data_IF_136365722133
#
_entry.id   IF_136365722133
#
_cell.length_a   1.000
_cell.length_b   1.000
_cell.length_c   1.000
_cell.angle_alpha   90.00
_cell.angle_beta   90.00
_cell.angle_gamma   90.00
#
_symmetry.space_group_name_H-M   'P 1'
#
loop_
_entity.id
_entity.type
_entity.pdbx_description
1 polymer ?
#
# COMPACT_ATOMS: atom_id res chain seq x y z
N UNK A 1 0.39 38.85 -4.55
CA UNK A 1 0.85 37.15 -5.23
C UNK A 1 1.42 36.34 -3.80
N UNK A 2 0.21 36.32 -3.51
CA UNK A 2 0.01 34.70 -2.24
C UNK A 2 0.85 33.70 -2.49
N UNK A 3 1.72 33.43 -1.73
CA UNK A 3 2.29 31.72 -1.38
C UNK A 3 2.56 31.39 -0.06
N UNK A 4 1.87 32.32 0.68
CA UNK A 4 1.72 31.54 2.01
C UNK A 4 0.76 30.64 2.62
N UNK A 5 1.08 29.17 2.76
CA UNK A 5 0.31 28.12 2.55
C UNK A 5 -0.04 27.25 1.81
N UNK A 6 1.30 26.31 1.87
CA UNK A 6 1.48 24.55 1.29
C UNK A 6 2.35 23.57 2.02
N UNK A 7 3.40 24.09 2.46
CA UNK A 7 4.96 23.63 2.86
C UNK A 7 4.96 23.27 4.63
N UNK A 8 3.27 23.75 5.40
CA UNK A 8 3.64 23.29 6.71
C UNK A 8 3.52 21.31 7.12
N UNK A 9 4.71 20.98 6.85
CA UNK A 9 5.20 19.47 7.47
C UNK A 9 6.22 18.82 6.42
N UNK A 10 6.55 19.32 5.39
CA UNK A 10 7.27 18.43 4.30
C UNK A 10 8.90 19.46 4.18
N UNK A 11 8.97 20.14 5.04
CA UNK A 11 10.34 21.15 5.04
C UNK A 11 10.67 21.36 6.81
N UNK A 12 11.53 21.24 7.30
CA UNK A 12 12.51 21.09 8.45
C UNK A 12 13.49 22.68 8.57
N UNK A 13 13.59 23.68 9.02
CA UNK A 13 14.26 24.51 9.56
C UNK A 13 15.04 24.19 10.66
N UNK A 14 16.43 24.29 10.65
CA UNK A 14 17.44 24.23 11.27
C UNK A 14 18.44 25.23 10.91
N UNK A 15 18.50 26.09 12.15
CA UNK A 15 19.84 26.70 12.54
C UNK A 15 20.75 25.94 12.93
N UNK A 16 22.05 26.25 12.17
CA UNK A 16 23.33 25.50 12.24
C UNK A 16 24.51 26.87 12.26
N UNK A 17 25.55 26.15 12.91
CA UNK A 17 26.98 26.90 13.08
C UNK A 17 28.01 26.39 12.39
N UNK A 18 28.69 27.20 11.47
CA UNK A 18 30.25 26.38 11.24
C UNK A 18 31.23 26.27 12.35
N UNK A 19 31.58 25.11 12.77
CA UNK A 19 32.65 24.62 13.65
C UNK A 19 33.96 25.48 13.16
N UNK A 20 34.13 25.46 11.93
CA UNK A 20 35.50 26.58 11.74
C UNK A 20 35.65 27.98 11.94
N UNK A 21 34.41 28.87 11.69
CA UNK A 21 34.45 30.30 11.82
C UNK A 21 33.75 30.89 12.12
N UNK A 22 32.98 30.19 13.00
CA UNK A 22 31.52 30.57 13.87
C UNK A 22 30.50 31.26 13.23
N UNK A 23 30.23 31.27 11.83
CA UNK A 23 29.39 31.59 10.75
C UNK A 23 28.35 31.19 10.93
N UNK A 24 26.59 31.74 11.39
CA UNK A 24 25.76 30.85 11.55
C UNK A 24 24.98 30.99 10.36
N UNK A 25 24.00 29.88 9.97
CA UNK A 25 23.56 29.58 8.96
C UNK A 25 22.15 28.83 8.90
N UNK A 26 21.07 29.16 7.80
CA UNK A 26 20.24 28.31 7.87
C UNK A 26 19.96 27.23 6.99
N UNK A 27 19.88 25.88 7.09
CA UNK A 27 19.51 24.55 6.15
C UNK A 27 17.98 24.47 6.30
N UNK A 28 17.72 24.12 4.57
CA UNK A 28 16.18 23.76 4.78
C UNK A 28 16.33 22.20 4.40
N UNK A 29 15.78 21.50 5.13
CA UNK A 29 15.72 19.86 4.87
C UNK A 29 14.12 19.68 4.85
N UNK A 30 14.08 18.69 3.56
CA UNK A 30 13.09 18.83 2.87
C UNK A 30 12.90 17.08 2.23
N UNK A 31 11.27 16.72 2.58
CA UNK A 31 11.13 15.30 2.17
C UNK A 31 10.84 15.38 0.73
N UNK A 32 12.12 14.32 -0.08
CA UNK A 32 11.66 14.07 -1.08
C UNK A 32 11.15 13.10 -1.40
N UNK A 33 10.10 12.59 -2.13
CA UNK A 33 9.69 11.98 -2.84
C UNK A 33 10.42 11.74 -4.13
N UNK A 34 11.18 10.39 -3.85
CA UNK A 34 11.61 9.63 -5.34
C UNK A 34 10.47 9.03 -5.67
N UNK A 35 10.08 9.33 -7.16
CA UNK A 35 9.06 8.75 -7.62
C UNK A 35 9.22 7.38 -8.21
N UNK A 36 8.58 6.36 -7.79
CA UNK A 36 8.01 5.20 -8.06
C UNK A 36 7.66 5.13 -10.01
N UNK A 37 8.63 4.29 -11.39
CA UNK A 37 8.40 4.21 -12.32
C UNK A 37 8.01 2.15 -12.24
N UNK A 38 6.98 2.23 -13.03
CA UNK A 38 5.98 1.28 -13.35
C UNK A 38 6.28 0.75 -15.03
N UNK A 39 6.96 -0.54 -14.70
CA UNK A 39 7.57 -1.25 -16.03
C UNK A 39 6.08 -2.26 -16.14
N UNK A 40 5.16 -1.54 -17.57
CA UNK A 40 3.78 -2.53 -17.75
C UNK A 40 4.14 -3.48 -18.61
N UNK A 41 3.00 -4.56 -19.13
CA UNK A 41 3.69 -5.97 -19.65
C UNK A 41 4.19 -5.33 -20.90
N UNK A 42 3.42 -4.52 -21.55
CA UNK A 42 3.65 -4.55 -23.14
C UNK A 42 5.11 -3.50 -22.91
N UNK A 43 5.75 -3.16 -21.80
CA UNK A 43 6.95 -2.62 -21.86
C UNK A 43 6.89 -1.08 -21.75
N UNK A 44 6.05 -0.77 -21.74
CA UNK A 44 6.07 1.06 -21.30
C UNK A 44 6.13 1.16 -20.07
N UNK A 45 6.88 2.48 -19.69
CA UNK A 45 7.17 3.18 -18.50
C UNK A 45 6.31 4.12 -17.88
N UNK A 46 5.40 4.08 -17.04
CA UNK A 46 4.74 5.12 -16.38
C UNK A 46 5.10 5.47 -14.94
N UNK A 47 4.86 6.78 -14.43
CA UNK A 47 4.83 6.89 -13.21
C UNK A 47 3.78 6.03 -11.96
N UNK A 48 3.54 5.44 -11.11
CA UNK A 48 3.05 5.00 -10.05
C UNK A 48 1.89 5.90 -9.96
N UNK A 49 0.73 5.15 -10.20
CA UNK A 49 -0.34 6.01 -9.78
C UNK A 49 -1.65 5.42 -8.70
N UNK A 50 -1.35 6.24 -8.09
CA UNK A 50 -2.39 5.58 -6.25
C UNK A 50 -3.74 5.33 -6.93
N UNK A 51 -4.35 6.33 -8.01
CA UNK A 51 -5.58 6.42 -7.95
C UNK A 51 -5.96 4.99 -8.74
N UNK A 52 -4.65 4.53 -9.88
CA UNK A 52 -5.44 3.17 -10.82
C UNK A 52 -5.02 1.96 -9.54
N UNK A 53 -4.65 1.75 -8.57
CA UNK A 53 -4.63 0.84 -7.52
C UNK A 53 -5.58 1.06 -7.06
N UNK A 54 -6.05 1.82 -6.52
CA UNK A 54 -7.57 2.27 -5.77
C UNK A 54 -8.49 1.73 -6.65
N UNK A 55 -8.76 2.08 -7.65
CA UNK A 55 -9.65 1.40 -8.72
C UNK A 55 -10.18 0.24 -9.30
N UNK A 56 -8.22 -0.45 -9.20
CA UNK A 56 -8.65 -1.84 -8.62
C UNK A 56 -9.06 -2.79 -7.81
N UNK A 57 -8.90 -1.92 -6.77
CA UNK A 57 -9.25 -2.53 -5.43
C UNK A 57 -10.59 -2.52 -5.13
N UNK A 58 -11.11 -1.45 -5.65
CA UNK A 58 -12.78 -0.74 -5.11
C UNK A 58 -13.41 -1.67 -5.97
N UNK A 59 -13.22 -1.97 -7.32
CA UNK A 59 -13.78 -3.32 -8.73
C UNK A 59 -13.74 -4.36 -7.53
N UNK A 60 -13.20 -5.18 -7.13
CA UNK A 60 -12.59 -6.40 -6.56
C UNK A 60 -13.46 -6.35 -5.88
N UNK A 61 -13.42 -5.46 -4.51
CA UNK A 61 -14.43 -4.81 -3.30
C UNK A 61 -15.88 -4.76 -3.67
N UNK A 62 -16.29 -4.58 -4.81
CA UNK A 62 -17.49 -4.48 -4.82
C UNK A 62 -18.84 -5.92 -3.85
N UNK A 63 -19.46 -4.98 -3.26
CA UNK A 63 -20.52 -5.85 -2.45
C UNK A 63 -20.08 -6.75 -1.35
N UNK A 64 -18.42 -7.06 -1.16
CA UNK A 64 -17.81 -7.91 0.15
C UNK A 64 -17.92 -7.70 1.39
N UNK A 65 -18.51 -6.07 1.49
CA UNK A 65 -18.62 -5.22 3.15
C UNK A 65 -17.59 -5.11 3.36
N UNK A 66 -16.02 -4.66 2.70
CA UNK A 66 -14.97 -4.00 3.10
C UNK A 66 -15.54 -2.70 2.84
N UNK A 67 -14.61 -1.62 3.65
CA UNK A 67 -15.32 -0.35 4.31
C UNK A 67 -14.12 0.58 2.84
N UNK A 68 -14.37 1.52 2.74
CA UNK A 68 -13.57 2.25 1.75
C UNK A 68 -12.24 2.75 2.31
N UNK A 69 -12.76 3.37 3.64
CA UNK A 69 -11.35 3.35 4.53
C UNK A 69 -10.16 2.45 4.24
N UNK A 70 -10.70 1.10 4.48
CA UNK A 70 -9.89 0.16 4.67
C UNK A 70 -9.23 0.10 3.32
N UNK A 71 -10.04 -0.19 1.91
CA UNK A 71 -9.38 -0.26 0.91
C UNK A 71 -8.24 1.03 0.54
N UNK A 72 -8.76 2.35 1.17
CA UNK A 72 -7.59 3.18 1.26
C UNK A 72 -6.35 3.24 1.92
N UNK A 73 -6.75 2.12 2.90
CA UNK A 73 -5.46 1.96 4.05
C UNK A 73 -4.60 1.03 3.77
N UNK A 74 -5.00 -0.26 2.20
CA UNK A 74 -4.27 -1.17 1.85
C UNK A 74 -3.79 -0.80 0.77
N UNK A 75 -4.12 0.15 -0.25
CA UNK A 75 -3.23 1.13 -0.89
C UNK A 75 -1.75 1.85 0.03
N UNK A 76 -2.68 2.74 0.77
CA UNK A 76 -1.05 3.12 1.77
C UNK A 76 0.05 2.04 2.35
N UNK A 77 -0.73 0.85 2.45
CA UNK A 77 0.44 -0.24 2.70
C UNK A 77 0.80 -0.66 1.54
N UNK A 78 0.49 -0.66 0.53
CA UNK A 78 1.12 -1.28 -0.64
C UNK A 78 2.11 0.25 -1.34
N UNK A 79 1.58 1.19 -0.97
CA UNK A 79 2.41 2.50 -1.33
C UNK A 79 3.74 2.75 -0.24
N UNK A 80 3.71 2.50 0.89
CA UNK A 80 5.03 2.47 1.73
C UNK A 80 5.50 1.17 1.35
N UNK A 81 5.08 0.29 1.04
CA UNK A 81 5.97 -1.01 0.67
C UNK A 81 6.98 -0.57 -0.60
N UNK A 82 6.53 -0.18 -1.69
CA UNK A 82 7.23 0.08 -2.52
C UNK A 82 7.96 0.86 -2.75
N UNK A 83 7.93 2.22 -1.60
CA UNK A 83 8.52 3.14 -1.08
C UNK A 83 9.65 2.61 -0.21
N UNK A 84 9.85 1.74 0.89
CA UNK A 84 10.99 1.01 1.21
C UNK A 84 11.63 0.38 0.44
N UNK A 85 11.73 -0.26 -0.90
CA UNK A 85 12.65 -1.11 -1.65
C UNK A 85 14.00 -0.36 -2.48
N UNK A 86 14.32 -0.56 -2.67
CA UNK A 86 16.04 -0.06 -2.49
C UNK A 86 15.95 0.30 -4.63
N UNK A 87 14.82 -0.50 -5.46
CA UNK A 87 14.86 -0.18 -6.65
C UNK A 87 13.35 0.88 -6.72
N UNK A 88 13.49 1.60 -7.56
CA UNK A 88 12.69 2.71 -7.63
C UNK A 88 11.92 2.31 -9.20
N UNK A 89 12.26 1.37 -9.70
CA UNK A 89 11.77 0.60 -11.02
C UNK A 89 10.51 -0.68 -10.58
N UNK A 90 9.11 -0.93 -10.59
CA UNK A 90 8.34 -2.31 -9.87
C UNK A 90 7.85 -2.29 -11.47
N UNK A 91 7.55 -3.73 -11.82
CA UNK A 91 6.98 -4.20 -12.44
C UNK A 91 5.46 -3.81 -12.16
N UNK A 92 4.38 -4.18 -13.29
CA UNK A 92 3.00 -3.62 -13.10
C UNK A 92 2.39 -4.95 -12.77
N UNK A 93 3.07 -6.66 -12.76
CA UNK A 93 3.39 -7.71 -11.97
C UNK A 93 3.17 -7.78 -10.56
N UNK A 94 4.20 -7.13 -10.20
CA UNK A 94 4.67 -7.04 -8.82
C UNK A 94 3.58 -6.07 -7.79
N UNK A 95 3.40 -5.17 -8.42
CA UNK A 95 2.14 -4.53 -7.84
C UNK A 95 0.97 -5.30 -7.82
N UNK A 96 0.68 -6.23 -8.58
CA UNK A 96 -0.72 -6.75 -8.76
C UNK A 96 -0.68 -8.34 -7.89
N UNK A 97 0.42 -8.88 -7.75
CA UNK A 97 0.82 -9.75 -6.59
C UNK A 97 0.93 -9.00 -4.97
N UNK A 98 1.16 -7.74 -4.70
CA UNK A 98 0.92 -6.89 -3.65
C UNK A 98 -0.23 -6.36 -3.12
N UNK A 99 -1.49 -6.20 -4.06
CA UNK A 99 -2.66 -6.38 -4.08
C UNK A 99 -3.57 -7.66 -3.64
N UNK A 100 -2.94 -8.55 -4.47
CA UNK A 100 -3.56 -10.12 -4.23
C UNK A 100 -2.68 -10.62 -2.62
N UNK A 101 -1.64 -10.46 -2.00
CA UNK A 101 -1.46 -10.85 -0.83
C UNK A 101 -2.32 -9.59 0.01
N UNK A 102 -2.96 -8.74 -0.05
CA UNK A 102 -3.26 -7.79 1.00
C UNK A 102 -4.81 -8.38 0.92
N UNK A 103 -5.56 -8.57 -0.16
CA UNK A 103 -6.39 -9.06 -0.56
C UNK A 103 -6.99 -10.54 -0.41
N UNK A 104 -6.40 -11.07 0.07
CA UNK A 104 -6.57 -12.22 0.29
C UNK A 104 -6.36 -12.52 1.83
N UNK A 105 -5.98 -12.16 2.77
CA UNK A 105 -6.59 -11.61 4.17
C UNK A 105 -7.79 -10.77 4.40
N UNK A 106 -8.04 -10.22 3.22
CA UNK A 106 -9.40 -9.27 3.65
C UNK A 106 -10.94 -9.91 3.06
N UNK A 107 -10.75 -10.54 1.91
CA UNK A 107 -12.13 -11.35 1.19
C UNK A 107 -11.42 -12.23 0.33
N UNK A 108 -11.48 -13.70 0.18
CA UNK A 108 -11.55 -14.56 -0.85
C UNK A 108 -12.05 -14.32 -1.85
N UNK A 109 -13.65 -14.03 -1.67
CA UNK A 109 -13.84 -13.36 -3.26
C UNK A 109 -13.95 -11.87 -4.08
N UNK A 110 -13.41 -10.61 -2.58
CA UNK A 110 -11.84 -9.54 -3.91
C UNK A 110 -11.48 -10.10 -4.27
N UNK A 111 -10.20 -11.07 -3.67
CA UNK A 111 -9.14 -12.16 -4.62
C UNK A 111 -9.33 -12.55 -5.28
N UNK A 112 -10.32 -13.33 -5.28
CA UNK A 112 -10.62 -13.52 -6.83
C UNK A 112 -10.79 -12.96 -7.98
N UNK A 113 -11.69 -12.11 -8.01
CA UNK A 113 -12.32 -11.17 -8.97
C UNK A 113 -11.04 -9.67 -9.13
N UNK A 114 -10.20 -9.68 -8.35
CA UNK A 114 -9.44 -9.20 -8.46
C UNK A 114 -7.89 -9.81 -9.29
N UNK A 115 -7.55 -11.20 -9.34
CA UNK A 115 -6.71 -12.09 -9.69
C UNK A 115 -7.39 -12.29 -11.01
N UNK A 116 -8.87 -12.59 -11.19
CA UNK A 116 -9.58 -12.44 -12.95
C UNK A 116 -9.02 -11.19 -13.59
N UNK A 117 -8.52 -10.39 -13.25
CA UNK A 117 -8.36 -8.95 -14.00
C UNK A 117 -7.08 -8.65 -14.44
N UNK A 118 -6.48 -9.40 -13.64
CA UNK A 118 -4.97 -9.47 -13.27
C UNK A 118 -4.14 -10.51 -13.66
N UNK A 119 -4.76 -11.80 -14.17
CA UNK A 119 -3.89 -12.64 -14.77
C UNK A 119 -4.44 -13.10 -15.80
N UNK A 120 -5.34 -12.29 -16.84
CA UNK A 120 -6.10 -12.67 -17.42
C UNK A 120 -6.36 -13.87 -18.26
N UNK A 121 -6.77 -14.76 -17.16
CA UNK A 121 -7.62 -15.66 -17.62
C UNK A 121 -7.49 -16.52 -19.00
N UNK A 122 -6.60 -17.24 -19.70
CA UNK A 122 -6.98 -17.27 -21.18
C UNK A 122 -7.43 -18.60 -21.38
N UNK A 123 -7.59 -19.26 -19.94
CA UNK A 123 -7.84 -21.27 -20.13
C UNK A 123 -8.50 -21.57 -18.97
N UNK A 124 -9.40 -21.96 -18.77
CA UNK A 124 -10.23 -23.04 -17.52
C UNK A 124 -9.02 -23.13 -16.62
N UNK A 125 -7.49 -23.81 -17.26
CA UNK A 125 -7.02 -24.41 -16.19
C UNK A 125 -6.22 -23.26 -15.06
N UNK A 126 -5.60 -22.42 -15.57
CA UNK A 126 -5.30 -20.82 -15.50
C UNK A 126 -6.29 -20.59 -13.31
N UNK A 127 -7.38 -20.59 -13.78
CA UNK A 127 -8.44 -20.59 -12.98
C UNK A 127 -8.68 -21.25 -11.83
N UNK A 128 -8.22 -22.84 -12.26
CA UNK A 128 -8.40 -24.08 -11.56
C UNK A 128 -6.94 -23.66 -10.51
N UNK A 129 -5.96 -23.36 -10.77
CA UNK A 129 -4.83 -23.79 -10.75
C UNK A 129 -4.74 -22.38 -9.03
N UNK A 130 -5.39 -21.39 -9.63
CA UNK A 130 -5.57 -20.14 -8.78
C UNK A 130 -6.81 -20.60 -7.94
N UNK A 131 -7.36 -21.15 -7.83
CA UNK A 131 -7.94 -21.77 -6.57
C UNK A 131 -8.05 -22.95 -5.63
N UNK A 132 -6.82 -23.61 -6.26
CA UNK A 132 -5.90 -25.00 -6.07
C UNK A 132 -4.74 -23.82 -5.13
N UNK A 133 -4.32 -23.04 -5.34
CA UNK A 133 -2.94 -22.01 -4.35
C UNK A 133 -3.98 -21.59 -3.69
N UNK A 134 -5.60 -20.95 -3.67
CA UNK A 134 -5.75 -20.86 -2.28
C UNK A 134 -6.27 -22.13 -1.34
N UNK A 135 -6.61 -23.17 -1.97
CA UNK A 135 -6.91 -24.55 -1.03
C UNK A 135 -5.92 -24.97 -0.62
N UNK A 136 -4.89 -24.76 -1.39
CA UNK A 136 -2.99 -25.29 -0.35
C UNK A 136 -2.78 -24.72 0.82
N UNK A 137 -3.29 -23.35 0.89
CA UNK A 137 -2.62 -22.36 1.83
C UNK A 137 -3.62 -22.67 3.36
N UNK A 138 -5.19 -22.75 3.15
CA UNK A 138 -5.92 -23.01 4.34
C UNK A 138 -5.22 -24.12 5.36
N UNK A 139 -4.50 -25.39 4.92
CA UNK A 139 -4.07 -26.12 4.74
C UNK A 139 -2.52 -25.84 6.35
N UNK A 140 -2.18 -25.23 5.40
CA UNK A 140 -0.91 -24.10 6.43
C UNK A 140 -1.40 -23.49 7.56
N UNK A 141 -2.43 -23.04 8.06
CA UNK A 141 -3.06 -21.76 8.43
C UNK A 141 -3.08 -22.99 10.47
N UNK A 142 -3.17 -24.20 10.37
CA UNK A 142 -3.32 -25.20 11.57
C UNK A 142 -2.43 -25.46 12.24
N UNK A 143 -1.37 -24.34 12.43
CA UNK A 143 -0.24 -24.42 13.06
C UNK A 143 -0.37 -23.70 14.56
N UNK A 144 -0.55 -23.99 15.78
CA UNK A 144 -0.56 -22.81 16.80
C UNK A 144 0.49 -22.26 17.15
N UNK A 145 0.16 -20.54 16.70
CA UNK A 145 1.04 -19.63 16.52
C UNK A 145 1.25 -19.15 17.89
N UNK A 146 2.19 -19.43 19.24
CA UNK A 146 2.37 -18.91 20.28
C UNK A 146 3.28 -17.47 19.68
N UNK A 147 2.83 -16.54 19.40
CA UNK A 147 3.76 -15.47 19.13
C UNK A 147 4.25 -15.19 17.92
N UNK A 148 3.55 -13.98 17.11
CA UNK A 148 3.48 -13.42 16.17
C UNK A 148 2.55 -12.29 16.54
N UNK A 149 1.86 -11.27 17.06
CA UNK A 149 1.13 -10.37 16.95
C UNK A 149 0.69 -9.72 15.37
N UNK A 150 0.35 -10.32 14.63
CA UNK A 150 -0.45 -9.57 13.44
C UNK A 150 -0.97 -8.23 13.87
N UNK A 151 -0.90 -7.50 14.48
CA UNK A 151 -1.06 -6.09 14.33
C UNK A 151 -2.24 -5.36 13.43
N UNK A 152 -3.41 -6.06 13.45
CA UNK A 152 -4.36 -5.65 12.66
C UNK A 152 -5.96 -5.56 13.41
N UNK A 153 -5.70 -5.40 14.69
CA UNK A 153 -7.15 -5.34 15.06
C UNK A 153 -6.86 -4.85 16.61
N UNK A 154 -7.27 -3.60 16.76
CA UNK A 154 -8.20 -2.82 17.48
C UNK A 154 -8.18 -0.91 17.63
N UNK A 155 -8.64 -0.71 16.85
CA UNK A 155 -9.57 0.42 17.44
C UNK A 155 -10.49 0.59 16.98
N UNK A 156 -11.82 0.12 17.21
CA UNK A 156 -12.89 0.30 17.38
C UNK A 156 -13.75 1.28 18.70
N UNK A 157 -14.02 2.12 18.85
CA UNK A 157 -15.08 2.87 19.02
C UNK A 157 -15.31 2.67 20.56
N UNK A 158 -14.47 3.48 21.98
CA UNK A 158 -15.74 3.98 22.99
C UNK A 158 -14.98 5.02 23.34
N UNK A 159 -16.52 5.31 23.38
CA UNK A 159 -17.33 6.20 23.50
C UNK A 159 -17.47 6.22 25.05
N UNK A 160 -16.93 7.16 26.10
CA UNK A 160 -17.43 7.72 27.56
C UNK A 160 -17.34 9.34 27.16
N UNK A 161 -17.68 10.13 27.50
CA UNK A 161 -19.32 10.00 28.98
C UNK A 161 -19.00 10.31 30.06
N UNK A 162 -19.31 10.76 30.83
CA UNK A 162 -19.54 11.65 31.99
C UNK A 162 -18.48 12.04 32.69
N UNK A 163 -18.32 13.51 33.44
CA UNK A 163 -17.93 14.22 34.44
C UNK A 163 -16.17 14.67 34.38
N UNK A 164 -15.88 15.64 35.49
CA UNK A 164 -16.22 16.95 35.93
C UNK A 164 -15.60 17.99 35.41
#
# INVERSE_FOLDING_TARGET
>A
LESRSAQAGQSIRRRRECLRCHRRFTTYERIEFVPITVLKQNGDRQLFDRSKVLRGIVRACEKTGISALRMEAIVDEIEAELQQRVSREVSSLEIGELVLKHLRCESEVAYVRFASVYRQFQTMKDFVETLDDLSRQETSNNIPIEGEYCQCHESSAHTVAIAD
#
